data_IF_896727122555
#
_entry.id   IF_896727122555
#
_cell.length_a   1.000
_cell.length_b   1.000
_cell.length_c   1.000
_cell.angle_alpha   90.00
_cell.angle_beta   90.00
_cell.angle_gamma   90.00
#
_symmetry.space_group_name_H-M   'P 1'
#
loop_
_entity.id
_entity.type
_entity.pdbx_description
1 polymer ?
#
# COMPACT_ATOMS: atom_id res chain seq x y z
N UNK A 1 28.18 33.01 29.75
CA UNK A 1 28.81 32.32 28.88
C UNK A 1 28.19 31.04 28.29
N UNK A 2 27.55 31.16 26.54
CA UNK A 2 26.54 30.53 25.68
C UNK A 2 27.41 29.13 25.58
N UNK A 3 26.89 28.15 25.68
CA UNK A 3 27.04 26.54 25.52
C UNK A 3 26.61 26.35 24.49
N UNK A 4 28.21 26.04 23.44
CA UNK A 4 27.95 25.33 22.34
C UNK A 4 26.84 24.28 22.01
N UNK A 5 26.19 24.34 21.04
CA UNK A 5 25.07 23.11 20.13
C UNK A 5 26.18 22.12 19.49
N UNK A 6 25.42 20.81 19.59
CA UNK A 6 26.56 19.76 19.26
C UNK A 6 25.75 19.32 17.68
N UNK A 7 26.62 19.31 17.08
CA UNK A 7 26.13 19.16 15.40
C UNK A 7 25.08 18.45 15.68
N UNK A 8 24.38 18.87 14.57
CA UNK A 8 23.11 17.65 14.06
C UNK A 8 23.36 16.76 13.45
N UNK A 9 23.76 15.65 13.96
CA UNK A 9 24.45 14.20 12.55
C UNK A 9 23.06 14.55 11.88
N UNK A 10 23.55 14.76 10.47
CA UNK A 10 22.39 14.33 8.92
C UNK A 10 22.01 12.59 8.51
N UNK A 11 21.10 12.65 9.24
CA UNK A 11 20.61 11.38 8.78
C UNK A 11 20.31 11.06 7.40
N UNK A 12 21.53 9.92 7.18
CA UNK A 12 21.82 9.42 5.82
C UNK A 12 20.13 9.79 4.76
N UNK A 13 20.21 10.17 3.51
CA UNK A 13 19.22 10.46 2.41
C UNK A 13 18.57 8.86 2.85
N UNK A 14 17.42 8.51 2.67
CA UNK A 14 16.61 7.31 3.21
C UNK A 14 16.64 6.84 1.47
N UNK A 15 17.14 5.42 1.25
CA UNK A 15 17.16 5.20 -0.25
C UNK A 15 15.78 5.23 -0.91
N UNK A 16 16.11 5.78 -2.32
CA UNK A 16 15.10 5.95 -3.08
C UNK A 16 13.82 4.80 -3.09
N UNK A 17 13.36 4.40 -1.83
CA UNK A 17 11.99 3.64 -1.69
C UNK A 17 11.38 3.58 -3.00
N UNK A 18 11.02 2.42 -3.82
CA UNK A 18 10.06 2.00 -4.49
C UNK A 18 8.70 2.70 -4.77
N UNK A 19 8.09 3.59 -5.68
CA UNK A 19 7.68 4.46 -5.84
C UNK A 19 5.84 3.50 -5.32
N UNK A 20 5.16 3.68 -4.34
CA UNK A 20 4.08 3.55 -4.32
C UNK A 20 2.64 3.50 -5.05
N UNK A 21 1.90 2.45 -5.66
CA UNK A 21 1.34 2.45 -6.78
C UNK A 21 0.26 3.57 -5.96
N UNK A 22 -0.74 4.04 -7.03
CA UNK A 22 -1.90 4.89 -7.12
C UNK A 22 -2.74 4.27 -6.10
N UNK A 23 -3.71 4.76 -5.27
CA UNK A 23 -4.87 4.36 -4.44
C UNK A 23 -5.58 3.59 -4.84
N UNK A 24 -5.90 2.36 -5.00
CA UNK A 24 -7.87 2.09 -5.95
C UNK A 24 -8.58 2.23 -4.61
N UNK A 25 -10.13 3.02 -5.59
CA UNK A 25 -10.81 3.72 -4.62
C UNK A 25 -11.73 2.14 -4.23
N UNK A 26 -11.97 2.16 -3.02
CA UNK A 26 -13.08 1.49 -2.42
C UNK A 26 -14.22 1.10 -3.12
N UNK A 27 -14.68 -0.43 -3.21
CA UNK A 27 -15.60 -0.65 -4.39
C UNK A 27 -14.96 -1.27 -5.88
N UNK A 28 -14.02 -0.72 -6.05
CA UNK A 28 -13.32 -1.25 -7.58
C UNK A 28 -13.14 -2.59 -7.74
N UNK A 29 -13.61 -3.27 -8.77
CA UNK A 29 -14.04 -4.21 -9.28
C UNK A 29 -12.66 -4.89 -10.02
N UNK A 30 -12.20 -5.92 -10.09
CA UNK A 30 -10.94 -6.58 -10.93
C UNK A 30 -11.18 -7.80 -10.87
N UNK A 31 -10.68 -8.20 -12.05
CA UNK A 31 -10.54 -9.92 -12.51
C UNK A 31 -9.73 -10.52 -12.22
N UNK A 32 -8.74 -11.60 -11.43
CA UNK A 32 -7.54 -11.99 -12.06
C UNK A 32 -7.65 -13.27 -13.11
N UNK A 33 -6.72 -13.57 -13.33
CA UNK A 33 -5.91 -14.57 -14.45
C UNK A 33 -6.79 -16.04 -14.36
N UNK A 34 -7.70 -16.16 -13.38
CA UNK A 34 -8.89 -17.53 -13.77
C UNK A 34 -9.70 -16.72 -13.80
N UNK A 35 -10.28 -15.75 -14.22
CA UNK A 35 -11.49 -14.96 -14.70
C UNK A 35 -12.50 -14.88 -13.24
N UNK A 36 -12.17 -14.80 -11.77
CA UNK A 36 -12.60 -14.58 -10.66
C UNK A 36 -12.53 -12.79 -10.89
N UNK A 37 -13.82 -12.48 -10.08
CA UNK A 37 -14.05 -11.61 -9.93
C UNK A 37 -13.51 -11.10 -8.43
N UNK A 38 -13.15 -9.51 -7.90
CA UNK A 38 -12.38 -9.47 -6.86
C UNK A 38 -13.08 -7.92 -6.63
N UNK A 39 -13.69 -7.44 -5.21
CA UNK A 39 -14.38 -6.06 -4.97
C UNK A 39 -13.41 -5.78 -3.97
N UNK A 40 -12.61 -4.81 -4.08
CA UNK A 40 -11.54 -4.17 -3.58
C UNK A 40 -12.02 -3.63 -2.15
N UNK A 41 -11.93 -3.85 -1.02
CA UNK A 41 -12.84 -2.58 0.19
C UNK A 41 -11.25 -2.31 0.77
N UNK A 42 -11.97 -1.75 2.16
CA UNK A 42 -10.68 -0.74 3.18
C UNK A 42 -9.18 -0.98 2.79
N UNK A 43 -8.52 0.03 2.63
CA UNK A 43 -7.15 -0.29 2.86
C UNK A 43 -6.88 -0.61 3.81
N UNK A 44 -5.59 -1.41 4.03
CA UNK A 44 -4.95 -2.08 5.70
C UNK A 44 -3.62 -1.11 5.93
N UNK A 45 -3.00 -1.05 5.04
CA UNK A 45 -1.85 -0.33 5.10
C UNK A 45 -0.81 -0.26 3.34
N UNK A 46 0.19 0.59 4.08
CA UNK A 46 1.13 0.67 2.53
C UNK A 46 2.26 0.86 3.44
N UNK A 47 3.29 0.29 2.70
CA UNK A 47 4.85 0.38 2.71
C UNK A 47 5.85 0.10 1.33
N UNK A 48 6.67 -0.02 1.81
CA UNK A 48 8.25 -0.32 0.84
C UNK A 48 7.91 -1.58 -0.40
N UNK A 49 7.05 -2.37 0.15
CA UNK A 49 6.64 -3.73 -0.58
C UNK A 49 5.26 -3.59 -0.85
N UNK A 50 4.72 -2.43 -1.34
CA UNK A 50 3.29 -2.09 -1.85
C UNK A 50 2.16 -1.67 -0.61
N UNK A 51 0.88 -1.69 -1.25
CA UNK A 51 -0.55 -1.41 -0.44
C UNK A 51 -1.07 -2.69 -0.21
N UNK A 52 -1.84 -2.96 0.40
CA UNK A 52 -2.96 -4.54 1.18
C UNK A 52 -4.41 -3.42 1.45
N UNK A 53 -5.37 -4.10 0.49
CA UNK A 53 -6.81 -4.10 0.99
C UNK A 53 -7.50 -4.95 1.18
N UNK A 54 -8.38 -4.95 1.83
CA UNK A 54 -9.52 -6.15 2.26
C UNK A 54 -9.93 -6.62 0.76
N UNK A 55 -10.49 -7.48 0.56
CA UNK A 55 -11.45 -8.16 -0.82
C UNK A 55 -12.64 -9.21 -0.11
N UNK A 56 -13.15 -8.68 -1.08
CA UNK A 56 -14.47 -10.20 -1.09
C UNK A 56 -14.35 -10.39 -2.95
N UNK A 57 -15.38 -11.44 -3.06
CA UNK A 57 -15.32 -12.08 -4.50
C UNK A 57 -16.81 -11.15 -4.81
N UNK A 58 -16.92 -10.76 -6.23
CA UNK A 58 -17.75 -10.47 -6.58
C UNK A 58 -19.32 -11.37 -6.50
N UNK A 59 -20.24 -10.08 -5.39
CA UNK A 59 -21.22 -10.83 -4.97
C UNK A 59 -21.07 -11.42 -3.48
N UNK A 60 -20.22 -10.94 -2.86
CA UNK A 60 -19.82 -11.79 -1.77
C UNK A 60 -20.29 -10.34 -0.53
N UNK A 61 -20.24 -10.41 0.52
CA UNK A 61 -20.26 -9.27 1.53
C UNK A 61 -18.91 -9.43 2.70
N UNK A 62 -18.46 -10.35 2.62
CA UNK A 62 -17.74 -11.21 3.47
C UNK A 62 -15.89 -10.25 3.19
N UNK A 63 -14.87 -10.04 3.95
CA UNK A 63 -13.51 -9.52 3.29
C UNK A 63 -13.02 -10.69 3.49
N UNK A 64 -13.22 -11.92 3.16
CA UNK A 64 -12.46 -13.39 3.38
C UNK A 64 -10.57 -13.03 2.41
N UNK A 65 -10.75 -12.26 1.75
CA UNK A 65 -9.41 -12.14 0.97
C UNK A 65 -8.80 -10.36 1.50
N UNK A 66 -7.65 -10.15 1.38
CA UNK A 66 -6.79 -9.34 0.78
C UNK A 66 -5.95 -9.35 -0.81
N UNK A 67 -6.26 -7.93 -1.48
CA UNK A 67 -5.23 -7.73 -2.28
C UNK A 67 -4.04 -6.98 -2.13
N UNK A 68 -3.07 -7.36 -2.24
CA UNK A 68 -1.85 -6.61 -2.43
C UNK A 68 -1.58 -6.05 -3.66
N UNK A 69 -1.27 -5.22 -4.08
CA UNK A 69 -1.14 -3.88 -5.16
C UNK A 69 0.45 -3.61 -4.86
N UNK A 70 0.94 -3.78 -5.80
CA UNK A 70 2.23 -3.30 -5.68
C UNK A 70 2.97 -2.56 -7.48
N UNK A 71 3.67 -1.77 -7.27
CA UNK A 71 4.39 -0.85 -8.10
C UNK A 71 5.29 -1.83 -9.11
N UNK A 72 4.98 -1.93 -10.56
CA UNK A 72 5.62 -2.35 -11.28
C UNK A 72 6.44 -0.87 -11.79
N UNK A 73 7.83 -1.19 -11.46
CA UNK A 73 8.76 -0.04 -11.92
C UNK A 73 8.97 -0.74 -13.40
#
# INVERSE_FOLDING_TARGET
MAGAAKPRRKTPAAAKGHKLPEPIPEGFEVSDTYKKGWKIGPKIGSGGFGTVYFASEIGKKDYDYVVKVVSVD
#
